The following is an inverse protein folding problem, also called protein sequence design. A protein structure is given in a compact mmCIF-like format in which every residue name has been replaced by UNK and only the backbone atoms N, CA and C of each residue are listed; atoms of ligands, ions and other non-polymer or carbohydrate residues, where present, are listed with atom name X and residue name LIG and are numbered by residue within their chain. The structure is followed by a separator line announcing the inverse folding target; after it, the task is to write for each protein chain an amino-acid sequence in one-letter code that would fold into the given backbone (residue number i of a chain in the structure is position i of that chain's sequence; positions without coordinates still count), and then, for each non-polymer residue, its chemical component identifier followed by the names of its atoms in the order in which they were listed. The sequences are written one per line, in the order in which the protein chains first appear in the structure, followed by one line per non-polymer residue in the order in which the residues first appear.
data_IF_710117145694
#
_entry.id   IF_710117145694
#
_cell.length_a   1.000
_cell.length_b   1.000
_cell.length_c   1.000
_cell.angle_alpha   90.00
_cell.angle_beta   90.00
_cell.angle_gamma   90.00
#
_symmetry.space_group_name_H-M   'P 1'
#
loop_
_entity.id
_entity.type
_entity.pdbx_description
1 polymer ?
#
# COMPACT_ATOMS: atom_id res chain seq x y z
N UNK A 1 32.13 40.55 -36.41
CA UNK A 1 31.75 41.06 -35.71
C UNK A 1 30.35 40.84 -35.14
N UNK A 2 29.95 39.98 -34.28
CA UNK A 2 28.70 40.29 -34.14
C UNK A 2 28.73 39.18 -33.14
N UNK A 3 28.82 39.42 -31.48
CA UNK A 3 28.84 38.59 -30.48
C UNK A 3 27.71 38.04 -29.69
N UNK A 4 27.23 37.14 -29.50
CA UNK A 4 25.83 36.82 -28.55
C UNK A 4 26.28 35.85 -27.48
N UNK A 5 26.06 36.39 -26.40
CA UNK A 5 26.48 36.09 -25.01
C UNK A 5 25.48 34.89 -24.56
N UNK A 6 26.27 34.36 -23.80
CA UNK A 6 25.87 32.96 -22.97
C UNK A 6 24.30 33.04 -21.84
N UNK A 7 23.92 32.03 -21.94
CA UNK A 7 22.55 32.68 -21.11
C UNK A 7 22.15 30.87 -20.41
N UNK A 8 22.92 30.97 -18.78
CA UNK A 8 22.54 29.41 -18.29
C UNK A 8 20.77 29.20 -18.15
N UNK A 9 20.74 27.57 -18.00
CA UNK A 9 19.67 27.23 -18.07
C UNK A 9 20.05 25.49 -17.37
N UNK A 10 20.87 25.48 -16.39
CA UNK A 10 20.82 24.05 -15.58
C UNK A 10 18.90 24.57 -15.10
N UNK A 11 17.99 23.23 -15.67
CA UNK A 11 17.22 23.08 -15.10
C UNK A 11 17.91 21.84 -14.26
N UNK A 12 17.93 22.62 -12.72
CA UNK A 12 17.68 20.47 -12.10
C UNK A 12 16.36 20.80 -12.08
N UNK A 13 16.67 19.15 -12.57
CA UNK A 13 15.81 17.54 -12.40
C UNK A 13 15.21 17.50 -10.59
N UNK A 14 15.11 19.01 -10.28
CA UNK A 14 13.98 18.76 -8.71
C UNK A 14 13.20 16.99 -9.29
N UNK A 15 13.61 15.92 -8.58
CA UNK A 15 12.83 14.89 -8.26
C UNK A 15 11.30 15.20 -8.07
N UNK A 16 10.69 14.80 -9.06
CA UNK A 16 8.97 14.51 -8.83
C UNK A 16 9.05 14.03 -8.11
N UNK A 17 8.31 14.46 -6.35
CA UNK A 17 8.01 13.68 -5.34
C UNK A 17 7.16 12.78 -5.93
N UNK A 18 7.56 11.68 -6.20
CA UNK A 18 6.75 10.55 -6.46
C UNK A 18 5.89 10.04 -5.32
N UNK A 19 4.94 10.63 -5.26
CA UNK A 19 3.30 10.22 -4.70
C UNK A 19 3.32 8.52 -4.64
N UNK A 20 3.37 7.85 -3.56
CA UNK A 20 3.35 6.34 -3.54
C UNK A 20 0.78 6.78 -4.05
N UNK A 21 0.85 5.59 -4.63
CA UNK A 21 -0.75 5.45 -5.07
C UNK A 21 -1.65 5.23 -3.88
N UNK A 22 -2.39 5.72 -3.21
CA UNK A 22 -2.93 6.15 -2.10
C UNK A 22 -4.13 4.61 -1.98
N UNK A 23 -4.84 4.60 -3.00
CA UNK A 23 -5.56 3.13 -3.08
C UNK A 23 -4.97 1.57 -3.59
N UNK A 24 -3.89 1.67 -3.79
CA UNK A 24 -3.05 0.75 -3.42
C UNK A 24 -2.89 0.58 -2.61
N UNK A 25 -1.84 1.70 -1.48
CA UNK A 25 -1.70 1.42 -0.18
C UNK A 25 -2.48 0.98 0.75
N UNK A 26 -3.96 1.32 0.71
CA UNK A 26 -4.98 0.99 1.30
C UNK A 26 -5.53 -0.64 0.66
N UNK A 27 -5.36 -0.79 -0.11
CA UNK A 27 -5.51 -1.88 -0.80
C UNK A 27 -4.86 -3.19 0.25
N UNK A 28 -3.11 -2.96 0.19
CA UNK A 28 -2.06 -3.53 0.74
C UNK A 28 -2.25 -3.58 2.44
N UNK A 29 -2.60 -2.51 2.65
CA UNK A 29 -2.86 -2.02 4.60
C UNK A 29 -4.21 -3.06 4.75
N UNK A 30 -5.05 -3.45 3.89
CA UNK A 30 -6.10 -4.00 3.92
C UNK A 30 -7.24 -3.70 4.58
N UNK A 31 -8.50 -4.22 4.29
CA UNK A 31 -10.07 -3.49 4.37
C UNK A 31 -10.73 -3.07 5.78
N UNK A 32 -9.60 -3.30 6.85
CA UNK A 32 -10.20 -2.91 8.02
C UNK A 32 -9.17 -1.67 8.63
N UNK A 33 -8.06 -1.43 7.30
CA UNK A 33 -7.57 -0.28 7.82
C UNK A 33 -7.89 1.15 7.23
N UNK A 34 -8.39 2.18 8.04
CA UNK A 34 -8.68 3.88 7.97
C UNK A 34 -7.63 4.54 8.72
N UNK A 35 -7.37 5.42 7.65
CA UNK A 35 -6.48 6.26 8.33
C UNK A 35 -7.25 8.12 8.74
N UNK A 36 -7.04 8.13 9.46
CA UNK A 36 -7.79 9.74 10.02
C UNK A 36 -7.31 11.12 9.18
N UNK A 37 -8.75 11.73 8.95
CA UNK A 37 -8.44 12.73 8.22
C UNK A 37 -7.70 13.97 8.79
N UNK A 38 -6.26 14.57 8.27
CA UNK A 38 -5.59 15.84 8.62
C UNK A 38 -6.65 17.00 9.01
N UNK A 39 -6.56 17.65 9.74
CA UNK A 39 -6.92 18.27 10.78
C UNK A 39 -8.21 17.95 11.43
N UNK A 40 -8.33 16.45 11.61
CA UNK A 40 -9.25 16.14 12.94
C UNK A 40 -8.77 16.18 14.34
N UNK A 41 -9.62 15.79 15.20
CA UNK A 41 -9.11 15.65 16.48
C UNK A 41 -9.52 14.02 16.43
N UNK A 42 -7.94 13.66 17.02
CA UNK A 42 -7.84 12.15 17.65
C UNK A 42 -7.78 11.82 18.74
N UNK A 43 -7.43 10.78 19.22
CA UNK A 43 -7.48 10.28 21.11
C UNK A 43 -5.76 9.44 20.20
N UNK A 44 -4.83 9.07 20.86
CA UNK A 44 -3.86 8.46 21.31
C UNK A 44 -3.78 7.99 22.49
N UNK A 45 -3.60 6.69 21.83
CA UNK A 45 -3.57 6.05 23.48
C UNK A 45 -2.07 5.49 23.08
N UNK A 46 -0.84 5.71 24.15
CA UNK A 46 0.24 5.57 23.94
C UNK A 46 0.77 3.83 24.58
N UNK A 47 -0.44 3.32 25.08
CA UNK A 47 -0.60 1.81 25.29
C UNK A 47 -0.53 0.91 24.25
N UNK A 48 -1.85 1.15 23.35
CA UNK A 48 -1.90 0.90 22.07
C UNK A 48 -0.47 0.23 20.87
N UNK A 49 -0.13 1.92 21.16
CA UNK A 49 1.02 2.15 20.53
C UNK A 49 2.39 1.54 21.23
N UNK A 50 2.62 1.05 22.49
CA UNK A 50 3.74 0.16 22.78
C UNK A 50 3.34 -1.59 22.39
N UNK A 51 1.97 -1.71 22.44
CA UNK A 51 1.49 -3.27 21.93
C UNK A 51 2.17 -3.11 20.20
N UNK A 52 2.03 -2.27 19.50
CA UNK A 52 2.70 -2.24 18.01
C UNK A 52 4.22 -2.57 18.37
N UNK A 53 4.21 -1.47 19.09
CA UNK A 53 5.63 -1.55 18.97
C UNK A 53 6.35 -3.29 19.40
N UNK A 54 6.13 -3.71 20.62
CA UNK A 54 6.19 -5.08 21.20
C UNK A 54 5.78 -6.27 20.03
N UNK A 55 5.01 -6.11 19.32
CA UNK A 55 4.64 -7.34 18.14
C UNK A 55 5.53 -6.94 16.86
N UNK A 56 5.72 -5.73 16.77
CA UNK A 56 6.67 -5.91 15.67
C UNK A 56 8.09 -6.15 16.22
N UNK A 57 8.82 -5.61 17.60
CA UNK A 57 9.82 -5.73 17.54
C UNK A 57 10.49 -7.38 18.15
N UNK A 58 9.39 -8.41 18.04
CA UNK A 58 9.45 -9.63 18.99
C UNK A 58 10.24 -9.48 20.38
N UNK A 59 10.13 -8.51 21.32
CA UNK A 59 10.33 -8.14 22.41
C UNK A 59 9.20 -8.17 23.18
N UNK A 60 8.93 -8.76 23.97
CA UNK A 60 8.14 -8.53 25.69
C UNK A 60 8.56 -7.33 25.70
N UNK A 61 7.39 -6.64 26.25
CA UNK A 61 8.23 -5.21 27.08
C UNK A 61 8.28 -5.43 28.62
N UNK A 62 9.76 -5.43 28.37
CA UNK A 62 10.83 -5.68 28.93
C UNK A 62 10.87 -5.23 30.66
N UNK A 63 10.16 -5.49 31.48
CA UNK A 63 9.88 -4.68 32.65
C UNK A 63 10.54 -3.62 33.70
N UNK A 64 10.41 -2.73 32.48
CA UNK A 64 11.56 -1.21 33.63
C UNK A 64 10.94 0.14 32.44
N UNK A 65 9.95 0.12 31.95
CA UNK A 65 9.00 1.05 31.53
C UNK A 65 9.25 2.60 32.20
N UNK A 66 9.95 3.44 32.07
CA UNK A 66 10.09 4.27 33.69
C UNK A 66 8.43 4.92 33.81
N UNK A 67 7.81 5.29 35.10
CA UNK A 67 6.99 5.77 35.09
C UNK A 67 7.07 7.18 34.56
N UNK A 68 6.03 7.71 33.92
CA UNK A 68 6.09 9.25 33.32
C UNK A 68 4.68 9.78 33.69
N UNK A 69 4.22 10.54 34.98
CA UNK A 69 3.59 11.13 35.75
C UNK A 69 2.90 12.04 34.78
N UNK A 70 3.36 12.52 34.07
CA UNK A 70 2.91 13.66 33.21
C UNK A 70 2.30 13.03 32.03
N UNK A 71 2.33 11.49 31.45
CA UNK A 71 1.54 11.11 30.36
C UNK A 71 0.57 10.38 30.58
N UNK A 72 -0.76 10.89 30.57
CA UNK A 72 -2.08 10.06 30.70
C UNK A 72 -2.47 8.77 29.63
N UNK A 73 -3.21 8.10 30.20
CA UNK A 73 -3.71 7.01 29.41
C UNK A 73 -4.57 7.11 27.71
N UNK A 74 -4.42 8.35 27.93
CA UNK A 74 -5.48 8.82 26.52
C UNK A 74 -4.83 10.38 26.29
N UNK A 75 -4.68 10.87 24.88
CA UNK A 75 -4.16 12.29 24.69
C UNK A 75 -5.04 12.51 23.66
N UNK A 76 -5.70 13.69 23.81
CA UNK A 76 -6.62 14.22 22.71
C UNK A 76 -5.79 15.12 21.77
N UNK A 77 -5.63 14.87 20.60
CA UNK A 77 -4.42 15.29 19.79
C UNK A 77 -5.11 16.12 18.31
N UNK A 78 -4.76 17.25 18.00
CA UNK A 78 -4.55 17.31 16.69
C UNK A 78 -3.84 16.88 15.57
N UNK A 79 -4.59 16.47 14.89
CA UNK A 79 -3.73 15.93 13.24
C UNK A 79 -3.55 16.71 12.40
N UNK A 80 -1.82 17.09 12.31
CA UNK A 80 -1.15 17.90 11.92
C UNK A 80 -0.99 17.08 10.21
N UNK A 81 -0.89 15.78 10.60
CA UNK A 81 -0.14 15.37 8.91
C UNK A 81 -0.09 13.94 9.12
N UNK A 82 -0.45 13.75 7.69
CA UNK A 82 -0.63 12.16 7.27
C UNK A 82 0.55 11.54 6.26
N UNK A 83 1.03 10.72 6.36
CA UNK A 83 2.22 10.43 4.97
C UNK A 83 2.03 8.96 5.06
N UNK A 84 1.76 8.46 3.81
CA UNK A 84 1.85 6.75 3.38
C UNK A 84 2.95 6.37 3.49
N UNK A 85 3.60 5.37 3.36
CA UNK A 85 4.67 4.68 2.88
C UNK A 85 4.78 3.46 3.02
N UNK A 86 5.92 2.97 2.05
CA UNK A 86 6.03 1.25 1.85
C UNK A 86 7.50 0.92 2.29
N UNK A 87 7.75 0.01 3.36
CA UNK A 87 9.43 -0.72 3.50
C UNK A 87 10.42 -1.15 1.91
N UNK A 88 11.26 -0.31 1.73
CA UNK A 88 11.27 -0.66 0.13
C UNK A 88 12.12 -1.81 -0.10
N UNK A 89 12.32 -2.73 1.32
CA UNK A 89 13.04 -4.48 1.16
C UNK A 89 11.58 -5.54 1.41
N UNK A 90 10.68 -4.89 2.14
CA UNK A 90 9.68 -5.71 2.74
C UNK A 90 8.21 -5.78 1.91
N UNK A 91 8.16 -4.40 1.19
CA UNK A 91 6.41 -3.84 0.50
C UNK A 91 5.61 -3.64 2.01
N UNK A 92 6.19 -3.53 3.26
CA UNK A 92 5.64 -3.41 4.37
C UNK A 92 4.93 -1.91 4.60
N UNK A 93 3.44 -1.69 4.45
CA UNK A 93 2.57 -0.40 4.23
C UNK A 93 2.25 0.09 5.59
N UNK A 94 2.90 1.71 5.54
CA UNK A 94 2.80 2.39 7.09
C UNK A 94 2.67 3.49 6.56
N UNK A 95 2.38 4.26 8.08
CA UNK A 95 1.57 5.50 8.00
C UNK A 95 2.19 6.25 8.81
N UNK A 96 3.04 7.34 8.78
CA UNK A 96 3.67 8.92 9.83
C UNK A 96 2.69 9.59 9.87
N UNK A 97 2.38 10.05 11.19
CA UNK A 97 0.72 10.66 11.31
C UNK A 97 1.88 11.75 12.25
N UNK A 98 1.58 12.97 12.37
CA UNK A 98 1.96 13.95 13.30
C UNK A 98 1.17 14.57 13.72
N UNK A 99 0.99 14.37 15.48
CA UNK A 99 -0.07 14.89 16.64
C UNK A 99 0.35 15.39 17.24
N UNK A 100 -0.62 16.59 17.43
CA UNK A 100 0.05 17.76 18.71
C UNK A 100 -1.14 17.30 19.43
N UNK A 101 -0.54 17.07 21.38
CA UNK A 101 -1.71 17.25 22.17
C UNK A 101 -2.21 18.58 22.65
N UNK A 102 -3.20 18.44 22.65
CA UNK A 102 -4.20 19.93 23.04
C UNK A 102 -4.09 20.02 24.72
N UNK A 103 -3.89 21.31 24.94
CA UNK A 103 -3.85 21.82 26.00
C UNK A 103 -5.80 21.72 26.75
N UNK A 104 -6.11 21.77 28.20
CA UNK A 104 -7.45 21.79 28.63
C UNK A 104 -8.20 22.59 28.03
N UNK A 105 -8.31 23.67 27.80
CA UNK A 105 -8.53 25.05 27.31
C UNK A 105 -8.96 24.94 25.92
N UNK A 106 -8.28 24.03 24.48
CA UNK A 106 -8.60 24.11 23.21
C UNK A 106 -9.22 22.77 23.31
N UNK A 107 -9.32 21.37 24.20
CA UNK A 107 -10.48 21.03 24.32
C UNK A 107 -11.69 21.05 24.59
N UNK A 108 -11.88 22.53 25.22
CA UNK A 108 -13.71 23.02 25.42
C UNK A 108 -13.71 23.50 23.57
N UNK A 109 -13.05 23.93 23.26
CA UNK A 109 -13.29 24.70 22.22
C UNK A 109 -14.54 23.80 21.09
N UNK A 110 -15.38 24.15 20.96
CA UNK A 110 -16.50 23.82 20.11
C UNK A 110 -15.52 23.30 19.12
N UNK A 111 -15.40 21.90 18.73
CA UNK A 111 -14.95 21.44 17.64
C UNK A 111 -15.96 20.86 16.79
N UNK A 112 -16.18 21.12 15.70
CA UNK A 112 -16.88 20.60 14.51
C UNK A 112 -16.05 19.79 13.91
N UNK A 113 -16.24 18.54 14.07
CA UNK A 113 -16.26 17.08 13.39
C UNK A 113 -16.13 17.88 11.68
N UNK A 114 -15.10 17.85 10.78
CA UNK A 114 -14.73 17.56 9.51
C UNK A 114 -15.54 16.05 9.32
N UNK A 115 -16.56 16.41 8.39
CA UNK A 115 -17.28 15.52 8.53
C UNK A 115 -17.34 14.01 8.59
N UNK A 116 -18.49 13.72 8.82
CA UNK A 116 -18.91 12.50 9.41
C UNK A 116 -18.84 11.28 8.08
N UNK A 117 -17.84 10.71 7.87
CA UNK A 117 -18.11 9.63 7.25
C UNK A 117 -16.56 10.15 6.09
N UNK A 118 -15.55 9.49 5.99
CA UNK A 118 -14.43 9.81 5.19
C UNK A 118 -14.76 8.46 4.28
N UNK A 119 -15.27 8.73 3.22
CA UNK A 119 -15.93 7.71 2.26
C UNK A 119 -14.36 6.28 2.14
N UNK A 120 -14.12 5.14 2.07
CA UNK A 120 -13.09 4.31 2.35
C UNK A 120 -12.51 4.48 1.14
N UNK A 121 -10.87 4.44 1.12
CA UNK A 121 -9.91 4.58 -0.02
C UNK A 121 -9.45 3.17 -0.44
N UNK A 122 -10.21 2.37 0.14
CA UNK A 122 -10.61 0.84 -0.83
C UNK A 122 -10.96 0.80 -2.26
N UNK A 123 -9.85 0.35 -3.15
CA UNK A 123 -10.39 0.62 -4.27
C UNK A 123 -11.30 -0.42 -4.65
N UNK A 124 -12.30 0.11 -5.55
CA UNK A 124 -13.57 -0.71 -6.12
C UNK A 124 -13.51 -1.83 -6.92
N UNK A 125 -12.40 -1.77 -7.98
CA UNK A 125 -11.93 -2.77 -8.74
C UNK A 125 -10.81 -3.13 -8.35
N UNK A 126 -10.60 -4.38 -7.48
CA UNK A 126 -9.44 -5.20 -7.25
C UNK A 126 -9.42 -6.45 -7.11
N UNK A 127 -8.69 -7.31 -6.78
CA UNK A 127 -8.77 -8.45 -6.25
C UNK A 127 -7.52 -9.00 -5.35
N UNK A 128 -7.38 -9.90 -4.07
CA UNK A 128 -6.84 -10.12 -3.18
C UNK A 128 -6.34 -11.53 -3.35
N UNK A 129 -5.93 -12.54 -3.69
CA UNK A 129 -5.27 -13.80 -3.31
C UNK A 129 -4.40 -14.48 -2.71
N UNK A 130 -4.69 -15.07 -1.95
CA UNK A 130 -3.75 -15.97 -1.47
C UNK A 130 -2.76 -17.29 -2.37
N UNK A 131 -1.61 -17.03 -2.07
CA UNK A 131 -0.71 -17.74 -3.31
C UNK A 131 -0.58 -19.09 -2.37
N UNK A 132 -0.95 -20.13 -3.61
CA UNK A 132 -0.80 -21.56 -3.03
C UNK A 132 0.54 -21.97 -3.92
N UNK A 133 0.60 -23.29 -3.09
CA UNK A 133 2.15 -23.90 -3.69
C UNK A 133 2.46 -23.95 -5.02
N UNK A 134 1.36 -23.82 -5.70
CA UNK A 134 2.00 -24.37 -7.18
C UNK A 134 1.45 -22.55 -8.06
N UNK A 135 1.28 -21.73 -7.07
CA UNK A 135 1.49 -20.29 -7.71
C UNK A 135 2.50 -19.69 -7.61
N UNK A 136 3.69 -20.19 -6.46
CA UNK A 136 4.79 -20.38 -6.02
C UNK A 136 6.00 -20.99 -6.58
N UNK A 137 5.59 -21.96 -7.40
CA UNK A 137 6.85 -22.82 -8.29
C UNK A 137 7.28 -22.39 -8.87
N UNK A 138 8.48 -22.67 -9.38
CA UNK A 138 9.43 -22.34 -11.08
C UNK A 138 8.63 -22.47 -11.95
N UNK A 139 8.32 -23.75 -12.12
CA UNK A 139 7.24 -24.07 -13.53
C UNK A 139 5.73 -23.63 -13.33
N UNK A 140 5.23 -23.41 -12.42
CA UNK A 140 3.82 -23.12 -12.18
C UNK A 140 3.52 -21.21 -12.74
N UNK A 141 2.59 -21.08 -12.91
CA UNK A 141 2.10 -19.79 -13.15
C UNK A 141 1.08 -19.34 -12.25
N UNK A 142 1.11 -18.22 -12.10
CA UNK A 142 -0.32 -17.81 -11.04
C UNK A 142 -1.74 -18.07 -11.89
N UNK A 143 -2.55 -18.80 -11.06
CA UNK A 143 -3.78 -19.00 -11.26
C UNK A 143 -5.03 -17.68 -11.00
N UNK A 144 -5.32 -16.85 -11.62
CA UNK A 144 -6.55 -16.11 -11.73
C UNK A 144 -8.03 -16.81 -11.51
N UNK A 145 -8.65 -16.02 -10.29
CA UNK A 145 -9.78 -16.38 -9.98
C UNK A 145 -10.40 -16.36 -11.34
N UNK A 146 -11.54 -16.45 -12.50
CA UNK A 146 -12.18 -16.27 -13.13
C UNK A 146 -13.17 -14.96 -13.19
N UNK A 147 -13.79 -14.68 -11.77
CA UNK A 147 -14.68 -13.12 -11.69
C UNK A 147 -13.16 -12.53 -11.57
N UNK A 148 -12.38 -12.42 -11.19
CA UNK A 148 -11.44 -11.47 -10.93
C UNK A 148 -10.64 -11.61 -12.13
N UNK A 149 -10.43 -12.00 -12.73
CA UNK A 149 -9.41 -11.61 -14.18
C UNK A 149 -10.37 -11.48 -14.75
N UNK A 150 -12.05 -11.61 -14.70
CA UNK A 150 -12.84 -10.56 -15.82
C UNK A 150 -13.25 -9.13 -15.21
N UNK A 151 -12.85 -8.78 -13.71
CA UNK A 151 -13.75 -7.70 -13.45
C UNK A 151 -11.95 -6.32 -13.33
N UNK A 152 -11.14 -7.04 -13.28
CA UNK A 152 -9.97 -6.25 -12.86
C UNK A 152 -9.01 -6.45 -14.10
N UNK A 153 -8.97 -7.36 -15.09
CA UNK A 153 -7.78 -7.34 -16.40
C UNK A 153 -8.48 -6.64 -17.18
N UNK A 154 -7.95 -5.89 -18.32
CA UNK A 154 -8.59 -5.86 -19.67
C UNK A 154 -9.27 -6.89 -20.62
N UNK A 155 -9.60 -7.54 -21.01
CA UNK A 155 -10.32 -8.18 -21.91
C UNK A 155 -9.83 -9.01 -22.67
N UNK A 156 -9.64 -9.93 -22.57
CA UNK A 156 -8.69 -11.04 -24.04
C UNK A 156 -9.79 -10.39 -25.03
N UNK A 157 -8.65 -10.77 -26.03
CA UNK A 157 -9.51 -10.92 -27.75
C UNK A 157 -9.71 -12.83 -27.64
N UNK A 158 -10.61 -13.22 -27.67
CA UNK A 158 -10.70 -14.64 -27.86
C UNK A 158 -11.35 -15.33 -28.79
N UNK A 159 -11.08 -14.58 -30.37
CA UNK A 159 -10.40 -14.96 -31.70
C UNK A 159 -9.17 -15.36 -31.52
N UNK A 160 -8.45 -15.34 -31.02
CA UNK A 160 -6.84 -15.94 -30.99
C UNK A 160 -6.85 -17.19 -30.22
N UNK A 161 -5.80 -17.94 -30.69
CA UNK A 161 -5.82 -19.63 -30.07
C UNK A 161 -4.19 -19.53 -29.44
N UNK A 162 -4.03 -19.63 -28.55
CA UNK A 162 -5.02 -18.93 -27.25
C UNK A 162 -5.14 -18.04 -27.35
N UNK A 163 -6.06 -17.04 -26.44
CA UNK A 163 -5.95 -15.97 -26.40
C UNK A 163 -5.66 -15.18 -24.92
N UNK A 164 -4.47 -14.57 -25.02
CA UNK A 164 -2.96 -13.98 -24.14
C UNK A 164 -3.06 -12.44 -24.51
N UNK A 165 -2.96 -11.84 -23.52
CA UNK A 165 -2.29 -10.19 -23.69
C UNK A 165 -0.96 -9.86 -22.74
N UNK A 166 -0.44 -9.13 -22.90
CA UNK A 166 0.98 -8.56 -21.93
C UNK A 166 0.22 -7.52 -21.12
N UNK A 167 0.15 -7.82 -19.64
CA UNK A 167 -0.55 -7.12 -18.56
C UNK A 167 1.28 -5.81 -17.91
N UNK A 168 0.93 -4.98 -17.79
CA UNK A 168 2.00 -4.16 -17.65
C UNK A 168 1.41 -3.35 -16.20
N UNK A 169 2.12 -3.89 -14.63
CA UNK A 169 1.50 -3.25 -13.75
C UNK A 169 2.31 -2.88 -12.92
N UNK A 170 2.02 -1.60 -11.78
CA UNK A 170 3.20 -0.70 -11.66
C UNK A 170 3.27 -1.24 -9.43
N UNK A 171 4.40 -1.74 -8.93
CA UNK A 171 3.85 -2.12 -7.84
C UNK A 171 3.97 -0.54 -6.88
N UNK A 172 4.33 -0.73 -5.74
CA UNK A 172 3.85 0.43 -4.52
C UNK A 172 5.55 1.59 -4.52
N UNK A 173 6.04 0.89 -5.21
CA UNK A 173 7.76 1.71 -5.26
C UNK A 173 7.74 2.10 -6.70
N UNK A 174 6.37 1.75 -7.63
CA UNK A 174 6.54 2.39 -8.93
C UNK A 174 7.52 1.83 -10.19
N UNK A 175 7.87 0.65 -9.68
CA UNK A 175 8.14 -0.53 -10.64
C UNK A 175 7.44 -1.46 -11.60
N UNK A 176 7.69 -1.24 -12.90
CA UNK A 176 6.84 -2.10 -13.55
C UNK A 176 7.42 -3.78 -13.78
N UNK A 177 6.43 -4.23 -13.66
CA UNK A 177 6.30 -5.39 -13.75
C UNK A 177 5.24 -6.32 -15.35
N UNK A 178 5.71 -7.11 -15.72
CA UNK A 178 5.18 -7.42 -17.07
C UNK A 178 4.83 -8.69 -16.92
N UNK A 179 3.57 -9.03 -16.95
CA UNK A 179 3.19 -10.46 -17.10
C UNK A 179 2.22 -10.88 -18.29
N UNK A 180 2.48 -12.13 -18.69
CA UNK A 180 1.83 -12.74 -19.89
C UNK A 180 0.50 -13.19 -19.24
N UNK A 181 -0.43 -12.90 -19.44
CA UNK A 181 -2.14 -13.51 -19.17
C UNK A 181 -2.55 -13.83 -20.44
N UNK A 182 -2.88 -15.63 -20.10
CA UNK A 182 -3.55 -16.13 -20.98
C UNK A 182 -4.41 -16.84 -20.46
N UNK A 183 -5.02 -17.29 -21.12
CA UNK A 183 -7.06 -18.34 -20.76
C UNK A 183 -6.65 -19.48 -21.53
N UNK A 184 -5.83 -20.86 -20.93
CA UNK A 184 -5.83 -22.14 -21.56
C UNK A 184 -6.20 -23.11 -20.39
N UNK A 185 -5.87 -24.68 -20.85
CA UNK A 185 -5.75 -25.41 -20.09
C UNK A 185 -7.60 -26.69 -20.08
N UNK A 186 -7.52 -27.17 -19.26
CA UNK A 186 -8.51 -27.97 -19.17
C UNK A 186 -8.80 -28.54 -17.93
N UNK A 187 -9.93 -28.08 -17.33
CA UNK A 187 -10.74 -26.88 -17.85
C UNK A 187 -10.23 -25.28 -18.55
N UNK A 188 -10.19 -24.75 -19.06
CA UNK A 188 -10.02 -23.13 -19.27
C UNK A 188 -9.95 -22.42 -18.13
N UNK A 189 -8.82 -21.70 -17.92
CA UNK A 189 -8.24 -20.93 -16.89
C UNK A 189 -7.77 -20.23 -16.96
N UNK A 190 -7.67 -18.85 -16.54
CA UNK A 190 -6.94 -17.51 -16.29
C UNK A 190 -5.35 -17.55 -15.90
N UNK A 191 -4.70 -17.61 -16.32
CA UNK A 191 -3.08 -17.54 -15.92
C UNK A 191 -2.29 -16.43 -16.13
N UNK A 192 -1.32 -16.04 -14.75
CA UNK A 192 -0.31 -15.27 -15.46
C UNK A 192 0.73 -16.12 -15.40
N UNK A 193 1.79 -16.06 -16.59
CA UNK A 193 2.92 -17.27 -16.72
C UNK A 193 4.10 -16.27 -17.19
N UNK A 194 5.23 -15.76 -18.02
CA UNK A 194 5.92 -15.34 -18.22
C UNK A 194 5.79 -14.18 -17.50
N UNK A 195 7.18 -14.18 -16.71
CA UNK A 195 7.04 -12.35 -16.07
C UNK A 195 6.90 -13.35 -14.11
N UNK A 196 5.83 -14.03 -14.28
CA UNK A 196 5.46 -14.62 -12.94
C UNK A 196 6.39 -15.03 -12.03
N UNK A 197 7.03 -16.08 -12.65
CA UNK A 197 7.84 -16.68 -11.29
C UNK A 197 8.82 -15.19 -11.10
N UNK A 198 9.46 -14.84 -12.09
CA UNK A 198 10.50 -13.65 -11.72
C UNK A 198 9.56 -12.61 -10.80
N UNK A 199 8.69 -12.17 -10.69
CA UNK A 199 8.31 -11.46 -9.91
C UNK A 199 8.34 -12.00 -8.38
N UNK A 200 7.54 -13.01 -8.12
CA UNK A 200 7.74 -14.41 -6.99
C UNK A 200 8.91 -14.31 -6.07
N UNK A 201 9.77 -14.26 -7.30
CA UNK A 201 11.49 -14.52 -6.48
C UNK A 201 11.75 -13.06 -6.10
N UNK A 202 11.97 -12.36 -7.13
CA UNK A 202 11.85 -11.13 -6.86
C UNK A 202 11.54 -10.15 -5.56
N UNK A 203 10.11 -10.58 -5.34
CA UNK A 203 9.65 -10.11 -3.95
C UNK A 203 9.33 -11.06 -2.80
N UNK A 204 10.30 -12.29 -3.32
CA UNK A 204 10.51 -13.27 -2.35
C UNK A 204 9.22 -13.99 -1.44
N UNK A 205 8.65 -13.99 -2.70
CA UNK A 205 6.92 -15.04 -2.07
C UNK A 205 6.88 -15.71 -1.65
N UNK A 206 6.00 -16.85 -0.95
CA UNK A 206 6.06 -17.46 -0.51
C UNK A 206 4.43 -18.55 -0.61
N UNK A 207 4.18 -19.42 -0.39
CA UNK A 207 2.88 -20.09 -0.47
C UNK A 207 2.26 -19.30 0.78
N UNK A 208 0.61 -18.97 0.95
CA UNK A 208 0.20 -18.38 2.22
C UNK A 208 0.44 -16.92 2.24
N UNK A 209 1.46 -16.06 1.35
CA UNK A 209 1.24 -14.75 1.26
C UNK A 209 0.26 -14.40 0.37
N UNK A 210 -0.06 -13.04 0.45
CA UNK A 210 -1.18 -12.50 -0.83
C UNK A 210 -0.33 -11.52 -1.44
N UNK A 211 -1.25 -11.29 -3.42
CA UNK A 211 -1.02 -11.15 -4.03
C UNK A 211 -2.50 -10.29 -4.48
N UNK A 212 -2.22 -8.83 -4.70
CA UNK A 212 -3.68 -7.89 -5.14
C UNK A 212 -2.84 -7.40 -6.50
N UNK A 213 -4.21 -7.55 -7.21
CA UNK A 213 -4.51 -6.65 -8.38
C UNK A 213 -4.92 -5.55 -8.51
N UNK A 214 -4.80 -4.08 -8.66
CA UNK A 214 -6.50 -2.99 -8.97
C UNK A 214 -6.48 -2.52 -10.22
#
# INVERSE_FOLDING_TARGET
MKLSTSGLGQQSHEGEKKYLNSELWHACAGPLVSLPTVGSRVVYFPQGHSEQVAATTNKEVDAQIPNYPSLPPQLICQLHNVTMHADVETDEVYAQMTLQPLTPQEQKDAYLPVELGTPSRQPTNYFCKTLTASDTSTHGGFSVPRRAAEKVFPPLDFSQTPPAQELIARDLHDVEWKFRHIFRGQPKRHLLTTGWSVFVSAKRLVAGDSVLFI
#
